data_IF_012955026954
#
_entry.id   IF_012955026954
#
_cell.length_a   1.000
_cell.length_b   1.000
_cell.length_c   1.000
_cell.angle_alpha   90.00
_cell.angle_beta   90.00
_cell.angle_gamma   90.00
#
_symmetry.space_group_name_H-M   'P 1'
#
loop_
_entity.id
_entity.type
_entity.pdbx_description
1 polymer ?
#
# COMPACT_ATOMS: atom_id res chain seq x y z
N UNK A 1 -17.10 -12.42 -4.60
CA UNK A 1 -15.76 -12.54 -4.54
C UNK A 1 -14.73 -13.14 -3.85
N UNK A 2 -14.62 -14.19 -4.25
CA UNK A 2 -13.50 -14.81 -3.74
C UNK A 2 -11.94 -14.59 -3.36
N UNK A 3 -11.51 -13.69 -2.72
CA UNK A 3 -9.86 -13.16 -2.53
C UNK A 3 -9.15 -14.33 -2.25
N UNK A 4 -9.46 -15.61 -2.71
CA UNK A 4 -8.44 -16.76 -2.01
C UNK A 4 -7.66 -17.40 -3.40
N UNK A 5 -8.28 -17.02 -4.60
CA UNK A 5 -7.63 -17.61 -6.06
C UNK A 5 -7.25 -16.82 -6.60
N UNK A 6 -6.06 -17.05 -7.34
CA UNK A 6 -5.79 -15.65 -9.13
C UNK A 6 -6.48 -16.53 -9.82
N UNK A 7 -5.64 -15.33 -10.81
CA UNK A 7 -6.51 -15.33 -12.25
C UNK A 7 -6.15 -16.92 -12.86
N UNK A 8 -5.30 -17.74 -12.27
CA UNK A 8 -4.93 -18.75 -13.17
C UNK A 8 -5.34 -19.99 -12.32
N UNK A 9 -6.44 -19.78 -11.13
CA UNK A 9 -6.64 -21.04 -10.28
C UNK A 9 -6.06 -21.62 -9.27
N UNK A 10 -5.20 -20.97 -9.28
CA UNK A 10 -3.95 -20.92 -8.05
C UNK A 10 -4.22 -20.21 -7.07
N UNK A 11 -4.51 -21.36 -5.70
CA UNK A 11 -4.40 -20.46 -4.29
C UNK A 11 -3.41 -19.59 -4.35
N UNK A 12 -3.88 -17.97 -3.55
CA UNK A 12 -3.51 -16.99 -3.09
C UNK A 12 -2.69 -17.34 -2.09
N UNK A 13 -1.11 -17.36 -2.35
CA UNK A 13 -0.39 -18.19 -0.72
C UNK A 13 -0.70 -17.10 0.49
N UNK A 14 -1.33 -17.82 1.79
CA UNK A 14 -1.17 -17.27 2.92
C UNK A 14 0.01 -17.06 3.98
N UNK A 15 0.44 -16.54 4.90
CA UNK A 15 1.31 -16.35 5.77
C UNK A 15 1.73 -18.34 5.60
N UNK A 16 0.40 -18.59 6.12
CA UNK A 16 0.55 -20.50 6.46
C UNK A 16 1.29 -21.26 5.22
N UNK A 17 1.41 -20.41 3.80
CA UNK A 17 1.73 -21.06 2.75
C UNK A 17 3.40 -20.61 2.29
N UNK A 18 4.35 -20.03 3.58
CA UNK A 18 5.51 -19.41 3.44
C UNK A 18 6.68 -20.47 3.36
N UNK A 19 7.93 -20.20 2.33
CA UNK A 19 8.71 -20.90 2.47
C UNK A 19 9.55 -21.25 3.86
N UNK A 20 9.72 -22.11 4.57
CA UNK A 20 10.72 -22.58 5.35
C UNK A 20 12.27 -21.57 5.54
N UNK A 21 12.50 -21.17 4.29
CA UNK A 21 13.31 -20.38 3.69
C UNK A 21 12.85 -19.07 4.01
N UNK A 22 13.42 -18.58 4.81
CA UNK A 22 13.27 -17.45 5.49
C UNK A 22 13.42 -15.91 4.62
N UNK A 23 14.36 -16.26 2.84
CA UNK A 23 14.78 -15.30 2.27
C UNK A 23 13.25 -14.70 1.15
N UNK A 24 13.33 -16.62 0.72
CA UNK A 24 11.80 -16.54 -0.03
C UNK A 24 10.95 -15.59 0.50
N UNK A 25 10.12 -16.25 1.57
CA UNK A 25 9.53 -15.89 2.56
C UNK A 25 9.44 -14.21 2.35
N UNK A 26 10.50 -13.46 3.08
CA UNK A 26 10.92 -11.73 2.69
C UNK A 26 10.17 -11.56 1.71
N UNK A 27 10.85 -11.98 0.62
CA UNK A 27 11.01 -11.81 -1.43
C UNK A 27 9.53 -11.94 -1.63
N UNK A 28 8.94 -12.84 -0.87
CA UNK A 28 7.24 -12.70 -1.13
C UNK A 28 6.45 -11.73 -0.67
N UNK A 29 6.71 -11.62 0.66
CA UNK A 29 6.06 -10.58 1.64
C UNK A 29 6.06 -9.08 1.00
N UNK A 30 7.80 -8.63 0.47
CA UNK A 30 7.78 -7.41 0.23
C UNK A 30 6.82 -7.38 -1.59
N UNK A 31 6.81 -8.11 -2.04
CA UNK A 31 5.64 -8.12 -3.34
C UNK A 31 4.47 -8.03 -2.61
N UNK A 32 4.03 -8.98 -1.92
CA UNK A 32 2.66 -8.21 -1.38
C UNK A 32 2.55 -7.31 -1.09
N UNK A 33 3.74 -6.46 -0.05
CA UNK A 33 3.06 -4.89 0.28
C UNK A 33 3.40 -4.08 -0.43
N UNK A 34 4.29 -3.96 -2.02
CA UNK A 34 4.28 -3.20 -3.05
C UNK A 34 2.91 -3.19 -3.39
N UNK A 35 2.37 -4.43 -3.73
CA UNK A 35 0.52 -4.15 -4.59
C UNK A 35 0.01 -2.58 -3.40
N UNK A 36 0.07 -2.77 -1.99
CA UNK A 36 -1.12 -2.22 -2.00
C UNK A 36 -0.46 -0.31 -1.40
N UNK A 37 1.18 -0.49 -1.60
CA UNK A 37 2.06 0.60 -1.42
C UNK A 37 1.60 1.75 -1.35
N UNK A 38 0.84 2.41 -2.62
CA UNK A 38 0.11 3.70 -3.01
C UNK A 38 -1.38 3.42 -1.85
N UNK A 39 -2.15 2.60 -1.59
CA UNK A 39 -3.35 3.30 -0.75
C UNK A 39 -3.13 3.88 0.29
N UNK A 40 -2.03 3.35 1.46
CA UNK A 40 -1.95 4.06 2.75
C UNK A 40 -1.44 5.77 2.52
N UNK A 41 -0.66 5.52 1.76
CA UNK A 41 -0.56 7.39 1.07
C UNK A 41 -2.00 8.03 1.13
N UNK A 42 -2.17 7.27 -0.26
CA UNK A 42 -3.64 8.32 -0.41
C UNK A 42 -4.57 8.71 0.64
N UNK A 43 -4.31 7.74 1.85
CA UNK A 43 -5.48 7.64 2.72
C UNK A 43 -4.90 8.82 3.56
N UNK A 44 -3.80 8.39 4.34
CA UNK A 44 -2.71 9.64 4.99
C UNK A 44 -2.71 11.02 4.59
N UNK A 45 -2.76 11.33 2.79
CA UNK A 45 -2.92 12.80 1.93
C UNK A 45 -4.37 13.51 2.91
N UNK A 46 -5.46 11.79 2.56
CA UNK A 46 -6.61 12.81 2.38
C UNK A 46 -6.67 13.31 4.27
N UNK A 47 -6.34 12.64 4.78
CA UNK A 47 -6.44 12.40 5.99
C UNK A 47 -6.07 13.88 6.89
N UNK A 48 -4.58 14.06 6.05
CA UNK A 48 -3.67 15.22 6.52
C UNK A 48 -4.63 16.44 5.97
N UNK A 49 -4.91 16.73 5.12
CA UNK A 49 -5.50 17.62 4.06
C UNK A 49 -6.91 18.25 5.20
N UNK A 50 -7.88 17.17 5.33
CA UNK A 50 -8.99 17.07 6.42
C UNK A 50 -8.34 17.79 7.75
N UNK A 51 -7.21 17.74 8.17
CA UNK A 51 -6.72 18.45 9.65
C UNK A 51 -6.21 19.82 9.43
N UNK A 52 -5.72 19.82 8.38
CA UNK A 52 -5.09 21.20 8.13
C UNK A 52 -6.56 22.07 8.00
N UNK A 53 -7.28 21.61 7.56
CA UNK A 53 -8.96 22.67 8.35
C UNK A 53 -9.51 22.69 9.40
N UNK A 54 -9.19 21.53 10.62
CA UNK A 54 -9.90 21.72 11.13
C UNK A 54 -8.94 22.09 12.96
N UNK A 55 -7.90 21.98 12.47
CA UNK A 55 -6.95 21.92 13.73
C UNK A 55 -5.54 22.79 13.69
N UNK A 56 -5.87 23.85 14.12
CA UNK A 56 -4.78 24.62 14.97
C UNK A 56 -3.12 24.07 15.12
N UNK A 57 -3.05 23.20 15.02
CA UNK A 57 -1.77 23.06 15.67
C UNK A 57 -0.21 23.00 14.85
N UNK A 58 0.84 23.40 15.51
CA UNK A 58 2.09 23.75 14.98
C UNK A 58 2.87 22.25 13.56
N UNK A 59 2.22 21.43 13.48
CA UNK A 59 2.16 20.30 12.83
C UNK A 59 1.67 20.86 10.93
N UNK A 60 2.80 21.06 10.01
CA UNK A 60 2.35 21.34 8.61
C UNK A 60 1.03 20.41 8.05
N UNK A 61 -0.05 19.73 8.21
CA UNK A 61 -0.47 19.20 7.39
C UNK A 61 -0.42 19.34 5.70
N UNK A 62 -0.49 20.52 5.84
CA UNK A 62 -0.23 20.58 4.14
C UNK A 62 0.83 19.83 3.65
N UNK A 63 2.26 20.18 4.29
CA UNK A 63 3.54 19.78 3.77
C UNK A 63 3.17 18.57 3.77
N UNK A 64 2.32 17.92 4.60
CA UNK A 64 2.92 16.55 5.03
C UNK A 64 1.95 15.45 4.21
N UNK A 65 1.04 16.24 3.67
CA UNK A 65 -0.53 15.71 2.76
C UNK A 65 0.44 15.97 1.35
N UNK A 66 0.80 16.71 0.87
CA UNK A 66 2.15 16.28 -0.54
C UNK A 66 2.77 15.96 -0.29
N UNK A 67 3.66 15.57 0.58
CA UNK A 67 4.63 14.51 0.54
C UNK A 67 3.87 13.41 0.35
N UNK A 68 2.82 12.80 1.20
CA UNK A 68 2.00 11.69 0.92
C UNK A 68 1.32 11.61 -0.30
N UNK A 69 0.73 12.71 -1.39
CA UNK A 69 0.58 12.48 -2.52
C UNK A 69 1.73 12.17 -3.81
N UNK A 70 2.88 12.94 -3.05
CA UNK A 70 3.87 12.13 -3.85
C UNK A 70 4.43 10.87 -3.83
N UNK A 71 4.26 10.15 -2.84
CA UNK A 71 4.45 9.14 -2.47
C UNK A 71 3.65 7.92 -3.12
N UNK A 72 2.14 8.24 -2.96
CA UNK A 72 1.03 7.97 -3.75
C UNK A 72 1.34 7.99 -5.56
N UNK A 73 1.65 8.61 -5.93
CA UNK A 73 2.02 8.80 -7.49
C UNK A 73 3.42 8.33 -7.83
N UNK A 74 4.26 8.28 -6.89
CA UNK A 74 5.23 7.23 -7.11
C UNK A 74 4.76 5.83 -6.50
N UNK A 75 4.25 5.15 -5.89
CA UNK A 75 3.69 3.79 -5.87
C UNK A 75 2.50 3.28 -7.05
N UNK A 76 1.93 4.64 -7.54
CA UNK A 76 0.46 4.03 -8.22
C UNK A 76 0.72 3.19 -9.46
N UNK A 77 2.54 3.44 -10.10
CA UNK A 77 2.48 2.40 -11.18
C UNK A 77 2.37 0.48 -11.06
N UNK A 78 3.14 0.77 -9.32
CA UNK A 78 3.18 -0.45 -9.19
C UNK A 78 1.81 -0.89 -8.75
N UNK A 79 1.18 -0.54 -8.35
CA UNK A 79 -0.07 -0.77 -7.86
C UNK A 79 -1.02 -1.08 -8.75
N UNK A 80 -1.13 -0.08 -9.85
CA UNK A 80 -1.78 -0.48 -11.37
C UNK A 80 -1.69 -1.62 -12.13
N UNK A 81 -0.21 -2.31 -12.05
CA UNK A 81 0.23 -3.97 -12.66
C UNK A 81 -0.34 -5.04 -12.03
N UNK A 82 -1.65 -5.03 -10.80
CA UNK A 82 -2.17 -5.77 -10.61
C UNK A 82 -3.63 -5.85 -10.68
N UNK A 83 -4.29 -4.44 -11.29
CA UNK A 83 -5.02 -4.06 -11.64
C UNK A 83 -5.65 -4.85 -12.93
N UNK A 84 -4.90 -4.75 -14.06
CA UNK A 84 -4.45 -4.96 -15.62
C UNK A 84 -4.07 -6.29 -15.93
#
# INVERSE_FOLDING_TARGET
MKICVDNNGKRIQCIRDLSIDREISINHLLNEIRQFAAFPHLFWAIWSFEHAEITQTNFDHFEYAFDRLALYYYWKSEMLKYLN
#
